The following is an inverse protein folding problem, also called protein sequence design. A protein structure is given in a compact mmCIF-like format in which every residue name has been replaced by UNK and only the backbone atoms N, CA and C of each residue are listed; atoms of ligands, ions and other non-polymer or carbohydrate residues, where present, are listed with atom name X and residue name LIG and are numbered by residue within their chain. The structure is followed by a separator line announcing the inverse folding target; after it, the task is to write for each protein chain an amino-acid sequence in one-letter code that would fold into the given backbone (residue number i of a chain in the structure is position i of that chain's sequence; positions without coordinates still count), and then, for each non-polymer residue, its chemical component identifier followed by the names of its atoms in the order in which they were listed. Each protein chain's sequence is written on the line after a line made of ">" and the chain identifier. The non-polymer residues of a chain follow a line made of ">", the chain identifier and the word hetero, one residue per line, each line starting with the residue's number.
data_IF_025879616332
#
_entry.id   IF_025879616332
#
_cell.length_a   1.000
_cell.length_b   1.000
_cell.length_c   1.000
_cell.angle_alpha   90.00
_cell.angle_beta   90.00
_cell.angle_gamma   90.00
#
_symmetry.space_group_name_H-M   'P 1'
#
loop_
_entity.id
_entity.type
_entity.pdbx_description
1 polymer ?
#
# COMPACT_ATOMS: atom_id res chain seq x y z
N UNK A 1 -5.57 13.66 14.05
CA UNK A 1 -5.76 12.60 13.14
C UNK A 1 -6.96 12.11 13.75
N UNK A 2 -6.75 12.10 15.07
CA UNK A 2 -8.43 11.40 15.40
C UNK A 2 -9.01 12.80 16.82
N UNK A 3 -10.49 12.53 16.53
CA UNK A 3 -11.48 13.39 18.02
C UNK A 3 -10.91 13.26 19.20
N UNK A 4 -11.03 14.16 19.69
CA UNK A 4 -10.76 14.05 21.04
C UNK A 4 -11.69 12.49 21.97
N UNK A 5 -12.64 12.36 21.60
CA UNK A 5 -13.19 10.37 21.46
C UNK A 5 -12.59 9.50 21.17
N UNK A 6 -11.57 9.65 20.62
CA UNK A 6 -11.18 8.67 19.47
C UNK A 6 -12.21 7.91 18.68
N UNK A 7 -13.36 8.32 18.10
CA UNK A 7 -14.60 8.10 17.56
C UNK A 7 -14.59 8.22 16.25
N UNK A 8 -13.98 9.62 16.32
CA UNK A 8 -14.06 10.30 14.65
C UNK A 8 -12.55 10.20 13.94
N UNK A 9 -12.11 10.12 12.55
CA UNK A 9 -10.87 10.05 12.30
C UNK A 9 -11.14 11.23 11.04
N UNK A 10 -10.05 12.31 11.56
CA UNK A 10 -9.69 13.53 10.52
C UNK A 10 -9.62 13.18 9.00
N UNK A 11 -10.17 13.19 8.59
CA UNK A 11 -10.03 12.39 7.03
C UNK A 11 -8.70 13.05 6.64
N UNK A 12 -8.91 14.64 5.90
CA UNK A 12 -7.95 15.22 5.36
C UNK A 12 -6.52 15.31 6.25
N UNK A 13 -6.36 15.22 7.99
CA UNK A 13 -5.27 15.11 8.51
C UNK A 13 -4.42 13.66 8.30
N UNK A 14 -5.32 12.59 7.97
CA UNK A 14 -5.27 11.45 7.77
C UNK A 14 -4.31 11.08 6.48
N UNK A 15 -5.14 11.78 5.72
CA UNK A 15 -4.46 12.09 4.09
C UNK A 15 -3.11 12.32 4.09
N UNK A 16 -2.93 13.56 4.67
CA UNK A 16 -1.80 14.32 4.81
C UNK A 16 -0.62 13.60 5.35
N UNK A 17 -1.00 12.80 6.36
CA UNK A 17 -0.31 12.32 6.79
C UNK A 17 0.16 11.22 6.29
N UNK A 18 -0.66 9.93 5.33
CA UNK A 18 -0.76 9.16 4.43
C UNK A 18 0.13 9.72 3.35
N UNK A 19 0.10 10.48 2.05
CA UNK A 19 0.61 10.71 1.67
C UNK A 19 2.25 11.51 1.97
N UNK A 20 2.00 12.26 2.86
CA UNK A 20 3.47 12.56 3.11
C UNK A 20 4.26 12.55 4.14
N UNK A 21 3.75 12.04 5.24
CA UNK A 21 4.33 11.38 6.03
C UNK A 21 4.99 10.26 6.32
N UNK A 22 3.99 9.15 5.63
CA UNK A 22 3.81 7.51 6.34
C UNK A 22 5.42 7.18 5.81
N UNK A 23 5.68 7.44 4.37
CA UNK A 23 7.60 6.85 4.14
C UNK A 23 8.41 7.00 4.99
N UNK A 24 8.33 8.09 5.91
CA UNK A 24 9.63 8.57 6.78
C UNK A 24 8.91 8.07 8.41
N UNK A 25 7.98 7.62 8.29
CA UNK A 25 7.90 6.93 9.90
C UNK A 25 7.61 5.46 9.95
N UNK A 26 7.52 4.72 8.34
CA UNK A 26 7.59 3.41 8.20
C UNK A 26 8.20 3.02 6.91
N UNK A 27 9.76 3.44 6.85
CA UNK A 27 10.13 3.12 5.56
C UNK A 27 9.94 2.01 5.12
N UNK A 28 10.12 1.66 3.86
CA UNK A 28 10.57 0.52 3.14
C UNK A 28 11.52 0.47 2.11
N UNK A 29 11.81 -0.68 1.97
CA UNK A 29 12.81 -0.52 0.35
C UNK A 29 12.91 -1.81 -0.30
N UNK A 30 13.04 -1.91 -1.63
CA UNK A 30 12.79 -3.21 -2.27
C UNK A 30 13.90 -4.09 -1.65
N UNK A 31 14.00 -5.37 -1.07
CA UNK A 31 14.44 -6.42 -0.50
C UNK A 31 14.71 -7.64 -1.33
N UNK A 32 15.52 -8.95 -0.66
CA UNK A 32 15.53 -10.05 -1.89
C UNK A 32 14.17 -10.11 -2.80
N UNK A 33 14.59 -10.94 -4.03
CA UNK A 33 13.71 -11.55 -4.41
C UNK A 33 13.28 -12.84 -4.19
N UNK A 34 11.37 -13.34 -3.47
CA UNK A 34 10.69 -14.07 -2.98
C UNK A 34 10.10 -14.66 -3.07
N UNK A 35 9.05 -15.26 -3.75
CA UNK A 35 7.94 -15.72 -3.36
C UNK A 35 6.96 -15.05 -2.98
N UNK A 36 5.88 -14.28 -2.97
CA UNK A 36 4.76 -13.48 -2.44
C UNK A 36 3.84 -13.17 -2.68
N UNK A 37 2.52 -12.04 -1.91
CA UNK A 37 1.85 -11.67 -2.47
C UNK A 37 1.86 -10.45 -2.82
N UNK A 38 1.49 -9.99 -4.19
CA UNK A 38 1.71 -8.79 -5.40
C UNK A 38 1.35 -7.39 -3.64
N UNK A 39 2.13 -6.05 -4.14
CA UNK A 39 1.97 -5.47 -3.26
C UNK A 39 2.33 -4.09 -4.20
N UNK A 40 2.42 -2.12 -3.60
CA UNK A 40 2.64 -1.63 -4.42
C UNK A 40 2.03 -1.48 -6.18
N UNK A 41 2.97 -1.30 -6.68
CA UNK A 41 2.52 -0.55 -8.10
C UNK A 41 2.52 -2.70 -8.89
N UNK A 42 2.22 -3.79 -8.67
CA UNK A 42 2.17 -4.70 -8.35
C UNK A 42 0.89 -4.98 -8.51
N UNK A 43 0.08 -4.61 -8.15
CA UNK A 43 -1.32 -5.00 -7.75
C UNK A 43 -2.40 -4.08 -7.68
N UNK A 44 -3.55 -4.38 -7.68
CA UNK A 44 -4.86 -3.71 -7.71
C UNK A 44 -4.76 -2.51 -6.50
N UNK A 45 -5.27 -1.30 -6.80
CA UNK A 45 -5.88 -0.86 -8.21
C UNK A 45 -4.72 -0.28 -9.17
N UNK A 46 -3.46 -0.03 -8.65
CA UNK A 46 -2.55 0.29 -9.63
C UNK A 46 -1.82 -0.12 -10.99
N UNK A 47 -1.73 -1.18 -10.59
CA UNK A 47 -1.28 -2.19 -11.59
C UNK A 47 -2.33 -1.88 -13.30
N UNK A 48 -3.80 -1.57 -12.98
CA UNK A 48 -4.36 -1.56 -14.04
C UNK A 48 -3.82 0.00 -14.72
N UNK A 49 -3.15 0.92 -14.12
CA UNK A 49 -2.59 2.05 -14.44
C UNK A 49 -1.10 2.07 -14.81
N UNK A 50 -0.56 1.29 -14.82
CA UNK A 50 0.60 1.16 -14.93
C UNK A 50 1.56 -0.07 -15.70
N UNK A 51 2.16 -0.78 -16.33
CA UNK A 51 3.11 -1.74 -16.79
C UNK A 51 4.49 -1.63 -16.64
N UNK A 52 4.85 -2.25 -15.13
CA UNK A 52 6.19 -2.49 -14.74
C UNK A 52 6.78 -3.76 -14.82
N UNK A 53 8.03 -3.82 -15.54
CA UNK A 53 8.82 -5.17 -15.00
C UNK A 53 9.37 -5.18 -13.39
N UNK A 54 9.18 -4.10 -12.94
CA UNK A 54 9.44 -5.01 -11.14
C UNK A 54 8.33 -5.54 -11.07
N UNK A 55 7.82 -6.28 -10.04
CA UNK A 55 7.27 -7.09 -9.28
C UNK A 55 7.32 -6.55 -7.82
N UNK A 56 6.67 -6.41 -6.83
CA UNK A 56 6.68 -6.22 -5.75
C UNK A 56 5.89 -6.76 -4.56
N UNK A 57 6.23 -7.72 -3.99
CA UNK A 57 5.20 -8.76 -2.62
C UNK A 57 5.97 -8.92 -1.53
N UNK A 58 4.65 -8.91 -0.80
CA UNK A 58 4.93 -9.09 0.70
C UNK A 58 5.24 -10.80 1.01
N UNK A 59 6.76 -10.69 1.28
CA UNK A 59 6.90 -12.22 1.89
C UNK A 59 5.92 -13.32 1.98
N UNK A 60 5.44 -14.24 1.38
CA UNK A 60 4.34 -15.00 2.22
C UNK A 60 4.31 -16.58 1.70
N UNK A 61 4.21 -17.53 2.45
CA UNK A 61 4.29 -19.06 1.02
C UNK A 61 3.21 -19.04 0.11
N UNK A 62 2.06 -18.71 0.64
CA UNK A 62 0.69 -19.36 -0.32
C UNK A 62 0.72 -17.75 -1.21
N UNK A 63 1.74 -17.04 -1.71
CA UNK A 63 2.12 -15.61 -2.58
C UNK A 63 1.88 -16.31 -4.31
N UNK A 64 1.22 -15.88 -5.13
CA UNK A 64 1.15 -16.07 -6.17
C UNK A 64 2.07 -15.17 -7.52
N UNK A 65 3.32 -14.21 -6.86
CA UNK A 65 4.10 -13.77 -7.10
C UNK A 65 5.79 -13.99 -6.62
N UNK A 66 6.25 -13.71 -8.02
CA UNK A 66 8.08 -13.34 -7.42
C UNK A 66 8.39 -12.43 -7.73
N UNK A 67 9.06 -12.00 -6.51
CA UNK A 67 9.05 -10.45 -6.97
C UNK A 67 10.03 -9.83 -5.50
N UNK A 68 10.65 -8.46 -5.51
CA UNK A 68 11.39 -7.87 -4.78
C UNK A 68 10.83 -7.89 -3.41
N UNK A 69 10.88 -8.27 -2.08
CA UNK A 69 10.17 -8.10 -0.81
C UNK A 69 10.20 -6.61 -0.45
N UNK A 70 8.58 -5.98 -0.39
CA UNK A 70 8.52 -5.07 0.81
C UNK A 70 8.35 -5.47 1.81
N UNK A 71 8.99 -4.80 3.04
CA UNK A 71 8.53 -4.96 4.37
C UNK A 71 7.11 -4.42 4.55
N UNK A 72 5.87 -5.13 4.98
CA UNK A 72 4.59 -4.96 5.33
C UNK A 72 4.44 -3.97 6.98
N UNK A 73 3.23 -3.28 6.68
CA UNK A 73 3.49 -2.03 7.89
C UNK A 73 3.16 -2.99 9.05
N UNK A 74 2.32 -4.31 8.60
CA UNK A 74 2.39 -5.06 9.63
C UNK A 74 2.63 -6.79 9.42
N UNK A 75 2.93 -7.48 10.36
CA UNK A 75 3.71 -8.98 9.65
C UNK A 75 2.50 -9.47 9.64
N UNK A 76 1.02 -9.56 10.22
CA UNK A 76 0.13 -10.42 9.70
C UNK A 76 -0.63 -9.84 8.50
N UNK A 77 -0.78 -8.70 7.41
CA UNK A 77 -1.06 -8.44 6.54
C UNK A 77 -1.42 -9.17 5.27
N UNK A 78 -0.18 -9.72 5.22
CA UNK A 78 0.15 -10.85 4.12
C UNK A 78 -1.16 -12.15 4.07
N UNK A 79 -1.32 -12.27 5.71
CA UNK A 79 -2.39 -13.26 5.61
C UNK A 79 -3.50 -12.61 5.33
N UNK A 80 -3.92 -11.57 6.38
CA UNK A 80 -5.43 -10.99 6.28
C UNK A 80 -5.85 -10.75 4.87
N UNK A 81 -5.22 -10.16 4.02
CA UNK A 81 -5.21 -9.13 2.61
C UNK A 81 -6.46 -10.09 1.91
N UNK A 82 -6.34 -11.45 1.86
CA UNK A 82 -7.33 -12.28 1.40
C UNK A 82 -8.48 -12.50 1.57
N UNK A 83 -9.08 -11.73 2.64
CA UNK A 83 -10.19 -11.62 3.31
C UNK A 83 -11.25 -10.23 3.11
N UNK A 84 -10.59 -9.29 2.53
CA UNK A 84 -11.15 -8.17 2.77
C UNK A 84 -10.17 -7.54 1.53
N UNK A 85 -11.14 -7.45 0.17
CA UNK A 85 -10.81 -6.49 -0.68
C UNK A 85 -10.35 -4.95 -0.84
N UNK A 86 -11.28 -4.53 -0.03
CA UNK A 86 -10.96 -2.80 0.32
C UNK A 86 -9.71 -2.74 0.83
N UNK A 87 -9.46 -3.75 1.85
CA UNK A 87 -8.26 -3.64 3.06
C UNK A 87 -7.27 -3.75 2.29
N UNK A 88 -7.41 -4.80 1.42
CA UNK A 88 -5.94 -5.16 0.92
C UNK A 88 -5.56 -4.06 -0.99
N UNK A 89 -6.74 -3.55 -1.04
CA UNK A 89 -6.42 -2.11 -2.46
C UNK A 89 -5.47 -1.26 -0.98
N UNK A 90 -6.63 -0.72 -0.13
CA UNK A 90 -5.57 0.49 0.54
C UNK A 90 -4.12 0.14 0.70
N UNK A 91 -3.79 -1.07 1.55
CA UNK A 91 -2.54 -1.68 1.57
C UNK A 91 -2.07 -1.76 0.40
N UNK A 92 -2.00 -2.09 -0.75
CA UNK A 92 -1.36 -1.67 -1.79
C UNK A 92 -0.95 0.09 -2.52
N UNK A 93 -2.31 0.58 -2.65
CA UNK A 93 -2.16 2.09 -2.40
C UNK A 93 -0.78 2.59 -1.24
N UNK A 94 -0.96 2.06 -0.26
CA UNK A 94 -0.09 2.79 1.02
C UNK A 94 1.44 2.43 0.62
N UNK A 95 1.60 1.26 0.17
CA UNK A 95 3.33 0.23 -0.22
C UNK A 95 3.22 1.03 -1.58
N UNK A 96 2.60 1.79 -2.39
CA UNK A 96 2.81 2.29 -3.52
C UNK A 96 3.30 3.16 -3.31
N UNK A 97 3.01 4.24 -2.20
CA UNK A 97 3.88 5.46 -1.77
C UNK A 97 4.64 5.75 -1.20
N UNK A 98 5.05 4.53 -0.27
CA UNK A 98 6.19 4.05 0.40
C UNK A 98 7.50 3.48 -0.50
N UNK A 99 7.17 3.27 -1.63
CA UNK A 99 8.11 2.39 -2.49
C UNK A 99 8.07 2.91 -3.83
N UNK A 100 7.10 2.88 -4.30
CA UNK A 100 6.45 3.87 -5.81
C UNK A 100 7.56 4.67 -6.18
N UNK A 101 7.44 4.91 -7.74
CA UNK A 101 8.16 5.73 -8.70
C UNK A 101 7.48 6.95 -8.27
N UNK A 102 7.58 8.00 -8.93
CA UNK A 102 7.01 9.70 -9.12
C UNK A 102 6.10 9.19 -9.52
N UNK A 103 5.22 8.52 -10.71
CA UNK A 103 4.34 8.23 -11.54
C UNK A 103 3.47 7.44 -10.60
N UNK A 104 3.72 6.59 -10.27
CA UNK A 104 3.14 5.19 -9.17
C UNK A 104 2.40 6.11 -8.09
N UNK A 105 3.48 6.40 -7.54
CA UNK A 105 2.80 7.65 -6.42
C UNK A 105 1.68 8.88 -6.30
N UNK A 106 1.75 9.39 -7.62
CA UNK A 106 0.82 10.26 -8.29
C UNK A 106 -0.52 9.51 -8.27
N UNK A 107 -0.74 8.33 -8.80
CA UNK A 107 -1.84 7.50 -9.40
C UNK A 107 -2.43 7.18 -7.97
N UNK A 108 -1.76 6.48 -7.39
CA UNK A 108 -1.56 6.00 -5.77
C UNK A 108 -2.41 7.02 -4.65
N UNK A 109 -1.80 8.55 -5.11
CA UNK A 109 -2.58 9.74 -3.97
C UNK A 109 -3.90 9.72 -4.81
N UNK A 110 -3.89 9.83 -5.97
CA UNK A 110 -5.30 9.64 -6.91
C UNK A 110 -6.63 8.63 -6.57
N UNK A 111 -6.01 7.64 -6.47
CA UNK A 111 -6.93 6.11 -5.59
C UNK A 111 -6.80 6.26 -4.15
N UNK A 112 -5.79 6.38 -3.03
CA UNK A 112 -6.51 6.91 -1.89
C UNK A 112 -7.48 7.80 -1.63
N UNK A 113 -7.18 9.43 -2.33
CA UNK A 113 -8.34 10.07 -2.25
C UNK A 113 -9.77 10.01 -2.57
N UNK A 114 -9.81 9.04 -3.68
CA UNK A 114 -10.89 8.45 -3.51
C UNK A 114 -11.58 7.23 -2.77
N UNK A 115 -10.54 6.68 -2.02
CA UNK A 115 -11.21 6.26 -0.65
C UNK A 115 -11.28 6.22 0.52
N UNK A 116 -10.79 7.46 0.94
CA UNK A 116 -10.83 8.16 2.09
C UNK A 116 -11.56 9.87 2.09
N UNK A 117 -11.21 10.16 1.42
CA UNK A 117 -11.52 11.58 1.09
C UNK A 117 -13.53 11.67 0.71
N UNK A 118 -13.47 10.94 -0.43
CA UNK A 118 -14.71 10.71 -1.47
C UNK A 118 -15.24 9.54 -1.14
N UNK A 119 -15.36 9.20 -0.41
CA UNK A 119 -15.73 7.60 0.48
C UNK A 119 -17.22 7.57 1.05
#
# INVERSE_FOLDING_TARGET
>A
LIDHKKRNIHSNSLNEFLVYGLKYVFPAEPGAVVKGIPTAHSANPIKEHISSNAIYVWSHEHGNAIGQAIEPLYSTVPATVQEDAKFYELMVIIDTIRVGRVREIKIAIEELHKRIINA
#
